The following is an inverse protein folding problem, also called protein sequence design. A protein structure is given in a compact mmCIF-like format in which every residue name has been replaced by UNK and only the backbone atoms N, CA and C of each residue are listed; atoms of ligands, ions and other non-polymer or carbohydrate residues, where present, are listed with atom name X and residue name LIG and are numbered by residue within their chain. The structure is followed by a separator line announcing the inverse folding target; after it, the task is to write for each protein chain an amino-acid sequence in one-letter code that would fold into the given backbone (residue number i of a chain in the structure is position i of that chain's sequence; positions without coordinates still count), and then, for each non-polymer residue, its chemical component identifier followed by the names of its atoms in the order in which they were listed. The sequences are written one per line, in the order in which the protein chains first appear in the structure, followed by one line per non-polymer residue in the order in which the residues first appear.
data_IF_863528129345
#
_entry.id   IF_863528129345
#
_cell.length_a   1.000
_cell.length_b   1.000
_cell.length_c   1.000
_cell.angle_alpha   90.00
_cell.angle_beta   90.00
_cell.angle_gamma   90.00
#
_symmetry.space_group_name_H-M   'P 1'
#
loop_
_entity.id
_entity.type
_entity.pdbx_description
1 polymer ?
#
# COMPACT_ATOMS: atom_id res chain seq x y z
N UNK A 1 -18.09 7.47 60.63
CA UNK A 1 -17.10 8.96 61.40
C UNK A 1 -15.86 8.71 61.26
N UNK A 2 -15.27 10.46 60.77
CA UNK A 2 -15.73 11.30 62.10
C UNK A 2 -15.26 12.47 60.96
N UNK A 3 -15.18 13.63 61.29
CA UNK A 3 -15.62 14.77 60.40
C UNK A 3 -14.30 15.91 60.44
N UNK A 4 -14.05 16.04 59.22
CA UNK A 4 -13.89 17.70 58.96
C UNK A 4 -12.70 18.12 59.93
N UNK A 5 -11.61 19.03 59.17
CA UNK A 5 -11.63 20.56 59.35
C UNK A 5 -10.99 20.80 57.97
N UNK A 6 -11.40 22.30 57.87
CA UNK A 6 -10.19 23.31 56.77
C UNK A 6 -10.13 24.63 57.32
N UNK A 7 -9.06 25.11 57.63
CA UNK A 7 -9.22 26.71 57.55
C UNK A 7 -8.23 27.45 56.67
N UNK A 8 -8.14 28.44 56.21
CA UNK A 8 -8.26 29.94 55.23
C UNK A 8 -7.08 30.71 55.49
N UNK A 9 -6.24 30.95 55.02
CA UNK A 9 -5.85 33.33 55.05
C UNK A 9 -5.25 33.22 55.78
N UNK A 10 -4.19 34.16 55.59
CA UNK A 10 -3.91 35.50 56.10
C UNK A 10 -2.87 35.80 54.47
N UNK A 11 -3.13 37.17 54.47
CA UNK A 11 -2.60 37.83 53.33
C UNK A 11 -1.20 39.08 54.03
N UNK A 12 -0.38 39.41 53.05
CA UNK A 12 0.21 40.52 53.40
C UNK A 12 0.99 41.18 51.75
N UNK A 13 -0.11 42.34 51.59
CA UNK A 13 0.72 43.06 50.13
C UNK A 13 1.21 44.04 50.19
N UNK A 14 2.06 44.50 49.19
CA UNK A 14 2.75 45.97 49.59
C UNK A 14 2.65 46.08 47.65
N UNK A 15 2.63 47.65 47.31
CA UNK A 15 2.75 47.99 45.87
C UNK A 15 4.45 48.58 45.73
N UNK A 16 4.44 48.59 45.15
CA UNK A 16 4.22 49.24 43.41
C UNK A 16 4.59 50.36 42.47
N UNK A 17 4.08 50.34 41.45
CA UNK A 17 4.72 51.06 40.32
C UNK A 17 6.00 50.81 39.27
N UNK A 18 6.04 50.84 38.16
CA UNK A 18 5.39 51.52 37.01
C UNK A 18 5.98 52.52 36.80
N UNK A 19 7.07 52.62 36.04
CA UNK A 19 6.47 53.73 34.57
C UNK A 19 7.66 53.73 33.15
N UNK A 20 6.56 53.58 32.25
CA UNK A 20 7.31 54.92 30.80
C UNK A 20 8.62 54.02 30.20
N UNK A 21 8.59 53.68 28.77
CA UNK A 21 9.38 53.54 27.92
C UNK A 21 9.66 54.62 27.14
N UNK A 22 11.21 54.46 26.89
CA UNK A 22 11.64 55.90 25.53
C UNK A 22 12.56 55.08 24.51
N UNK A 23 12.55 55.74 23.04
CA UNK A 23 12.67 55.61 22.34
C UNK A 23 13.53 56.91 21.10
N UNK A 24 14.66 56.14 20.85
CA UNK A 24 15.41 57.23 20.30
C UNK A 24 16.67 56.68 19.04
N UNK A 25 16.02 56.95 17.56
CA UNK A 25 16.66 57.56 16.26
C UNK A 25 18.23 57.66 16.26
N UNK A 26 18.50 56.79 14.87
CA UNK A 26 19.26 57.15 13.76
C UNK A 26 20.28 57.54 13.65
N UNK A 27 21.25 57.01 12.90
CA UNK A 27 22.12 57.57 12.07
C UNK A 27 22.85 56.46 10.88
N UNK A 28 23.13 56.78 9.79
CA UNK A 28 23.41 55.94 8.71
C UNK A 28 24.91 56.11 8.20
N UNK A 29 25.42 54.99 7.64
CA UNK A 29 27.07 55.39 6.52
C UNK A 29 26.53 54.30 5.87
N UNK A 30 27.28 54.52 4.45
CA UNK A 30 27.26 53.65 3.50
C UNK A 30 28.35 53.56 2.67
N UNK A 31 28.60 52.57 1.45
CA UNK A 31 29.33 52.40 0.26
C UNK A 31 31.10 52.51 0.24
N UNK A 32 32.09 52.02 -0.51
CA UNK A 32 31.47 51.28 -1.60
C UNK A 32 31.93 50.18 -2.26
N UNK A 33 31.46 49.51 -3.49
CA UNK A 33 32.09 48.35 -4.18
C UNK A 33 31.12 48.36 -5.23
N UNK A 34 31.84 48.73 -6.40
CA UNK A 34 31.62 49.13 -7.89
C UNK A 34 32.43 48.63 -9.17
N UNK A 35 31.19 48.10 -9.94
CA UNK A 35 31.58 47.65 -11.62
C UNK A 35 31.81 46.97 -12.11
N UNK A 36 31.51 46.48 -12.66
CA UNK A 36 32.59 44.91 -13.51
C UNK A 36 32.65 45.79 -14.95
N UNK A 37 33.36 45.51 -15.50
CA UNK A 37 33.71 45.32 -17.14
C UNK A 37 34.07 43.69 -17.30
N UNK A 38 33.84 42.96 -18.54
CA UNK A 38 34.09 42.01 -19.46
C UNK A 38 35.82 42.23 -19.89
N UNK A 39 36.16 40.47 -20.63
CA UNK A 39 36.88 40.26 -21.56
C UNK A 39 38.35 40.24 -21.76
N UNK A 40 39.39 39.47 -22.18
CA UNK A 40 39.32 38.38 -23.46
C UNK A 40 40.31 37.56 -22.84
N UNK A 41 40.86 36.70 -23.99
CA UNK A 41 41.59 36.61 -24.60
C UNK A 41 42.90 35.68 -23.40
N UNK A 42 43.75 34.52 -23.76
CA UNK A 42 43.27 33.06 -24.50
C UNK A 42 44.23 31.90 -23.69
N UNK A 43 44.54 31.24 -23.96
CA UNK A 43 44.89 30.15 -25.02
C UNK A 43 44.71 28.71 -24.39
N UNK A 44 45.63 27.71 -25.33
CA UNK A 44 45.13 25.90 -25.34
C UNK A 44 46.53 25.31 -24.86
N UNK A 45 46.41 24.02 -25.32
CA UNK A 45 47.02 22.91 -25.97
C UNK A 45 46.29 21.34 -26.02
N UNK A 46 46.50 21.03 -27.03
CA UNK A 46 46.51 19.27 -27.66
C UNK A 46 46.47 18.67 -26.24
N UNK A 47 45.37 17.27 -26.80
CA UNK A 47 45.51 16.57 -28.54
C UNK A 47 44.41 15.38 -28.23
N UNK A 48 43.41 15.26 -28.91
CA UNK A 48 43.88 13.56 -30.06
C UNK A 48 42.34 12.78 -29.97
N UNK A 49 41.52 12.50 -31.21
CA UNK A 49 40.64 11.80 -31.35
C UNK A 49 39.94 10.64 -30.64
N UNK A 50 38.67 9.64 -30.38
CA UNK A 50 37.68 9.99 -32.02
C UNK A 50 36.53 9.42 -31.66
N UNK A 51 35.56 9.19 -32.45
CA UNK A 51 34.92 8.88 -33.90
C UNK A 51 33.59 9.00 -34.07
N UNK A 52 32.65 9.48 -34.88
CA UNK A 52 31.81 9.36 -35.04
C UNK A 52 31.13 9.97 -36.68
N UNK A 53 30.56 8.99 -37.71
CA UNK A 53 29.81 9.50 -38.72
C UNK A 53 28.31 9.81 -38.17
N UNK A 54 27.86 10.72 -38.82
CA UNK A 54 27.29 11.31 -40.50
C UNK A 54 26.60 10.43 -41.40
N UNK A 55 25.78 10.82 -41.99
CA UNK A 55 25.34 11.77 -42.20
C UNK A 55 23.70 11.91 -43.09
N UNK A 56 23.21 12.52 -43.01
CA UNK A 56 21.68 12.91 -43.61
C UNK A 56 21.79 13.94 -44.96
N UNK A 57 20.45 13.84 -45.09
CA UNK A 57 19.92 14.43 -46.46
C UNK A 57 19.67 13.68 -47.76
N UNK A 58 18.99 14.26 -48.45
CA UNK A 58 17.75 15.11 -49.41
C UNK A 58 16.95 14.79 -49.88
N UNK A 59 15.34 15.05 -49.80
CA UNK A 59 14.60 16.00 -50.47
C UNK A 59 14.28 15.08 -52.13
N UNK A 60 13.24 15.38 -52.70
CA UNK A 60 11.50 15.78 -52.35
C UNK A 60 10.47 15.43 -53.95
N UNK A 61 8.97 15.25 -53.73
CA UNK A 61 8.38 15.58 -54.56
C UNK A 61 7.28 14.67 -54.27
N UNK A 62 6.12 15.24 -55.32
CA UNK A 62 4.83 14.95 -55.68
C UNK A 62 3.61 14.60 -54.65
N UNK A 63 2.48 15.73 -55.16
CA UNK A 63 1.27 15.61 -53.97
C UNK A 63 0.34 16.30 -54.88
N UNK A 64 -1.25 16.07 -55.21
CA UNK A 64 -1.87 15.44 -54.08
C UNK A 64 -3.02 14.52 -55.18
N UNK A 65 -4.10 13.60 -54.74
CA UNK A 65 -5.56 13.91 -54.98
C UNK A 65 -6.58 13.29 -54.01
N UNK A 66 -7.66 13.37 -54.01
CA UNK A 66 -8.86 13.30 -53.21
C UNK A 66 -10.24 12.59 -53.53
N UNK A 67 -11.16 12.26 -52.55
CA UNK A 67 -12.22 11.86 -52.01
C UNK A 67 -12.92 10.63 -51.99
N UNK A 68 -13.98 10.03 -51.71
CA UNK A 68 -15.34 9.97 -51.55
C UNK A 68 -15.24 8.19 -51.20
N UNK A 69 -15.70 7.31 -50.42
CA UNK A 69 -16.86 7.31 -49.61
C UNK A 69 -17.46 5.86 -51.06
N UNK A 70 -17.96 4.77 -50.08
CA UNK A 70 -19.67 4.81 -50.07
C UNK A 70 -19.39 3.06 -49.20
N UNK A 71 -20.54 2.70 -49.04
CA UNK A 71 -21.21 1.79 -47.58
C UNK A 71 -22.05 1.08 -48.39
N UNK A 72 -22.26 -0.36 -49.03
CA UNK A 72 -23.42 -0.77 -49.21
C UNK A 72 -23.34 -2.26 -48.08
N UNK A 73 -24.10 -3.11 -47.72
CA UNK A 73 -24.51 -4.20 -47.31
C UNK A 73 -25.58 -4.81 -48.03
N UNK A 74 -25.08 -6.10 -48.81
CA UNK A 74 -26.22 -6.64 -49.07
C UNK A 74 -26.76 -7.80 -48.35
N UNK A 75 -28.58 -7.86 -48.38
CA UNK A 75 -29.19 -8.86 -47.31
C UNK A 75 -29.71 -9.43 -48.04
N UNK A 76 -29.56 -11.18 -48.13
CA UNK A 76 -30.39 -11.69 -47.82
C UNK A 76 -30.53 -13.03 -47.48
N UNK A 77 -31.62 -13.55 -46.76
CA UNK A 77 -32.53 -14.52 -45.69
C UNK A 77 -33.16 -15.51 -46.54
N UNK A 78 -32.95 -17.07 -46.14
CA UNK A 78 -33.39 -17.88 -45.88
C UNK A 78 -32.91 -19.40 -45.79
N UNK A 79 -33.40 -20.85 -45.69
CA UNK A 79 -34.44 -20.75 -44.39
C UNK A 79 -34.03 -22.08 -44.19
N UNK A 80 -34.35 -22.82 -42.90
CA UNK A 80 -34.74 -24.37 -42.08
C UNK A 80 -33.82 -25.31 -42.57
N UNK A 81 -34.24 -26.19 -41.86
CA UNK A 81 -34.98 -26.83 -40.89
C UNK A 81 -34.09 -28.11 -39.88
N UNK A 82 -34.38 -28.35 -38.97
CA UNK A 82 -33.69 -29.73 -38.12
C UNK A 82 -34.39 -30.81 -38.12
N UNK A 83 -33.29 -31.83 -37.98
CA UNK A 83 -34.20 -32.95 -37.45
C UNK A 83 -33.22 -33.03 -35.89
N UNK A 84 -33.50 -34.42 -35.43
CA UNK A 84 -33.19 -35.13 -34.01
C UNK A 84 -33.73 -36.24 -33.64
N UNK A 85 -33.35 -37.49 -33.14
CA UNK A 85 -32.16 -37.94 -32.58
C UNK A 85 -32.45 -39.81 -33.22
N UNK A 86 -31.15 -40.44 -32.84
CA UNK A 86 -31.93 -42.01 -32.42
C UNK A 86 -30.75 -42.37 -31.23
N UNK A 87 -31.19 -43.74 -30.91
CA UNK A 87 -31.29 -43.99 -29.54
C UNK A 87 -30.25 -44.82 -29.05
N UNK A 88 -29.91 -45.40 -28.00
CA UNK A 88 -28.90 -46.44 -27.00
C UNK A 88 -28.36 -47.70 -27.75
N UNK A 89 -27.16 -47.76 -27.12
CA UNK A 89 -27.28 -49.67 -26.77
C UNK A 89 -25.86 -49.35 -25.70
N UNK A 90 -26.16 -50.72 -25.09
CA UNK A 90 -25.27 -50.17 -23.49
C UNK A 90 -24.31 -51.25 -23.29
N UNK A 91 -22.71 -51.47 -22.54
CA UNK A 91 -22.80 -53.07 -22.25
C UNK A 91 -22.07 -52.62 -20.80
N UNK A 92 -22.11 -53.26 -19.90
CA UNK A 92 -21.36 -53.49 -18.72
C UNK A 92 -19.96 -54.40 -19.20
N UNK A 93 -18.72 -54.02 -18.02
CA UNK A 93 -18.37 -54.64 -16.98
C UNK A 93 -17.60 -53.92 -16.11
N UNK A 94 -17.54 -54.76 -14.85
CA UNK A 94 -17.19 -54.03 -13.97
C UNK A 94 -15.41 -54.86 -13.45
N UNK A 95 -14.59 -53.73 -12.50
CA UNK A 95 -13.90 -54.40 -11.47
C UNK A 95 -13.25 -53.23 -11.10
N UNK A 96 -13.17 -53.80 -9.03
CA UNK A 96 -12.68 -52.54 -8.47
C UNK A 96 -11.23 -52.55 -8.08
N UNK A 97 -10.50 -51.71 -7.41
CA UNK A 97 -9.77 -51.59 -6.53
C UNK A 97 -9.47 -50.29 -6.02
N UNK A 98 -10.60 -50.28 -5.01
CA UNK A 98 -10.83 -49.24 -3.92
C UNK A 98 -9.65 -48.67 -3.49
N UNK A 99 -8.64 -47.78 -3.34
CA UNK A 99 -8.33 -46.84 -2.66
C UNK A 99 -9.21 -46.07 -1.82
N UNK A 100 -9.01 -46.73 -0.98
CA UNK A 100 -9.91 -45.18 0.11
C UNK A 100 -9.03 -44.41 0.05
N UNK A 101 -9.49 -43.10 -0.70
CA UNK A 101 -8.80 -41.92 0.32
C UNK A 101 -10.01 -41.71 0.91
N UNK A 102 -9.11 -41.44 2.40
CA UNK A 102 -9.64 -40.91 3.41
C UNK A 102 -9.84 -38.95 2.82
N UNK A 103 -11.47 -39.32 2.97
CA UNK A 103 -12.07 -37.87 2.80
C UNK A 103 -12.47 -37.08 4.12
N UNK A 104 -10.87 -36.61 4.64
CA UNK A 104 -10.92 -35.68 5.54
C UNK A 104 -11.66 -34.31 5.05
N UNK A 105 -12.66 -34.14 5.98
CA UNK A 105 -13.71 -33.36 5.49
C UNK A 105 -13.21 -31.71 5.52
N UNK A 106 -13.89 -30.89 4.12
CA UNK A 106 -13.14 -29.68 4.25
C UNK A 106 -13.14 -28.89 5.75
N UNK A 107 -11.89 -28.78 5.98
CA UNK A 107 -11.51 -27.50 6.45
C UNK A 107 -11.62 -26.21 5.56
N UNK A 108 -12.82 -25.02 5.81
CA UNK A 108 -12.84 -24.29 4.83
C UNK A 108 -11.13 -23.34 5.06
N UNK A 109 -10.51 -23.76 4.37
CA UNK A 109 -9.15 -23.22 3.98
C UNK A 109 -8.96 -21.71 4.18
N UNK A 110 -8.72 -21.21 5.22
CA UNK A 110 -8.81 -19.83 5.44
C UNK A 110 -7.80 -19.19 4.53
N UNK A 111 -8.15 -17.92 3.78
CA UNK A 111 -7.10 -17.07 3.23
C UNK A 111 -6.55 -16.70 4.13
N UNK A 112 -5.00 -16.32 3.92
CA UNK A 112 -4.01 -15.46 4.69
C UNK A 112 -3.92 -14.51 3.90
N UNK A 113 -3.13 -13.25 4.74
CA UNK A 113 -3.04 -11.84 3.91
C UNK A 113 -1.73 -11.19 4.96
N UNK A 114 -1.15 -10.50 4.08
CA UNK A 114 -0.51 -8.83 4.32
C UNK A 114 -0.61 -7.64 3.81
N UNK A 115 -0.72 -6.87 4.88
CA UNK A 115 -1.44 -5.81 4.99
C UNK A 115 0.10 -5.14 5.53
N UNK A 116 0.09 -3.69 4.87
CA UNK A 116 1.23 -2.95 5.19
C UNK A 116 1.09 -1.40 5.94
N UNK A 117 1.75 -1.18 7.09
CA UNK A 117 1.83 0.22 7.16
C UNK A 117 2.96 1.05 7.86
N UNK A 118 2.96 2.30 7.91
CA UNK A 118 4.32 2.77 8.34
C UNK A 118 4.08 3.18 9.71
N UNK A 119 5.45 2.69 10.84
CA UNK A 119 5.59 2.55 12.10
C UNK A 119 6.04 3.97 12.29
N UNK A 120 6.94 4.81 11.25
CA UNK A 120 7.38 6.12 11.48
C UNK A 120 6.57 7.35 11.20
N UNK A 121 6.93 8.68 11.36
CA UNK A 121 5.94 9.80 10.98
C UNK A 121 6.33 9.65 9.40
N UNK A 122 4.77 10.41 9.04
CA UNK A 122 4.99 11.22 7.96
C UNK A 122 3.92 11.10 6.79
N UNK A 123 4.30 12.76 6.89
CA UNK A 123 2.67 13.58 6.36
C UNK A 123 2.24 13.05 5.00
N UNK A 124 0.96 12.99 4.84
CA UNK A 124 0.34 13.31 3.44
C UNK A 124 -0.75 14.10 3.76
N UNK A 125 -0.67 15.13 2.70
CA UNK A 125 -1.76 16.02 2.72
C UNK A 125 -2.04 16.78 3.91
N UNK A 126 -1.00 16.72 5.19
CA UNK A 126 -0.51 17.67 6.44
C UNK A 126 -1.12 16.48 7.26
N UNK A 127 -1.89 15.55 7.11
CA UNK A 127 -2.05 14.65 8.29
C UNK A 127 -0.73 13.43 8.54
N UNK A 128 -0.65 12.90 9.84
CA UNK A 128 0.61 12.09 10.06
C UNK A 128 -0.34 10.55 9.94
N UNK A 129 0.50 9.88 8.81
CA UNK A 129 -0.03 8.50 8.96
C UNK A 129 0.55 7.35 9.47
N UNK A 130 1.38 7.53 10.51
CA UNK A 130 2.26 6.70 11.27
C UNK A 130 0.82 5.81 11.77
N UNK A 131 1.15 4.66 11.49
CA UNK A 131 0.93 3.17 12.63
C UNK A 131 1.07 2.19 12.24
N UNK A 132 1.50 1.73 13.80
CA UNK A 132 2.43 0.86 13.82
C UNK A 132 1.90 -0.28 14.77
N UNK A 133 2.06 -1.88 14.78
CA UNK A 133 1.48 -2.76 15.60
C UNK A 133 1.26 -2.81 16.86
N UNK A 134 1.96 -1.95 17.66
CA UNK A 134 1.94 -1.53 18.97
C UNK A 134 0.56 -0.14 19.18
N UNK A 135 0.53 0.87 17.97
CA UNK A 135 -0.75 1.19 18.01
C UNK A 135 -1.68 0.79 17.93
N UNK A 136 -2.03 -0.20 16.67
CA UNK A 136 -3.19 -1.67 16.89
C UNK A 136 -3.03 -2.37 17.76
N UNK A 137 -2.59 -2.61 18.92
CA UNK A 137 -2.16 -3.10 20.02
C UNK A 137 -2.92 -2.52 21.20
N UNK A 138 -2.52 -1.04 21.04
CA UNK A 138 -3.37 -0.05 21.75
C UNK A 138 -5.04 -0.02 21.83
N UNK A 139 -5.62 -0.29 20.23
CA UNK A 139 -6.91 -0.62 20.01
C UNK A 139 -8.02 -1.43 20.76
N UNK A 140 -8.75 -0.90 21.79
CA UNK A 140 -9.95 -1.34 22.23
C UNK A 140 -11.30 -1.64 21.51
N UNK A 141 -11.54 -1.22 20.44
CA UNK A 141 -12.16 -1.59 18.99
C UNK A 141 -11.97 -1.50 17.79
N UNK A 142 -12.19 -2.76 16.89
CA UNK A 142 -11.87 -3.01 16.06
C UNK A 142 -10.93 -1.77 14.82
N UNK A 143 -10.07 -2.12 14.35
CA UNK A 143 -9.60 -0.92 13.48
C UNK A 143 -9.48 -1.10 12.15
N UNK A 144 -10.15 0.08 11.57
CA UNK A 144 -10.47 0.39 10.23
C UNK A 144 -9.30 0.37 9.80
N UNK A 145 -8.96 -0.45 8.51
CA UNK A 145 -7.65 -0.47 7.51
C UNK A 145 -7.72 -0.05 6.73
N UNK A 146 -8.04 1.52 6.72
CA UNK A 146 -8.46 2.66 5.79
C UNK A 146 -7.52 2.78 4.49
N UNK A 147 -7.54 4.11 4.09
CA UNK A 147 -6.10 4.93 3.37
C UNK A 147 -5.99 3.93 1.91
N UNK A 148 -6.28 2.62 1.60
CA UNK A 148 -6.43 1.57 0.32
C UNK A 148 -6.59 2.78 -0.47
N UNK A 149 -5.91 3.37 -1.64
CA UNK A 149 -6.02 3.56 -3.14
C UNK A 149 -5.62 2.99 -4.24
N UNK A 150 -5.25 1.47 -3.96
CA UNK A 150 -4.87 0.63 -4.86
C UNK A 150 -5.85 0.08 -5.43
N UNK A 151 -6.76 -0.18 -6.23
CA UNK A 151 -7.80 -0.95 -6.81
C UNK A 151 -7.27 -2.60 -6.59
N UNK A 152 -6.31 -3.07 -6.67
CA UNK A 152 -5.74 -4.75 -6.63
C UNK A 152 -5.48 -5.33 -5.23
N UNK A 153 -5.15 -3.78 -4.19
CA UNK A 153 -5.49 -3.63 -2.99
C UNK A 153 -6.65 -3.94 -2.41
N UNK A 154 -7.39 -2.82 -2.68
CA UNK A 154 -9.08 -2.87 -2.23
C UNK A 154 -9.57 -4.11 -3.06
N UNK A 155 -9.35 -4.89 -3.85
CA UNK A 155 -10.48 -6.20 -4.17
C UNK A 155 -9.75 -7.32 -3.14
N UNK A 156 -8.52 -7.16 -2.70
CA UNK A 156 -7.74 -8.18 -1.90
C UNK A 156 -8.92 -7.62 -0.49
N UNK A 157 -8.89 -6.62 -0.16
CA UNK A 157 -9.53 -6.27 1.01
C UNK A 157 -11.30 -6.88 0.43
N UNK A 158 -12.03 -6.31 -0.15
CA UNK A 158 -12.88 -7.05 -0.99
C UNK A 158 -13.40 -8.62 -0.57
N UNK A 159 -12.50 -9.00 -1.06
CA UNK A 159 -11.77 -10.73 -0.72
C UNK A 159 -11.88 -11.41 0.59
N UNK A 160 -11.49 -10.48 1.64
CA UNK A 160 -11.76 -10.94 2.75
C UNK A 160 -12.32 -11.43 3.70
N UNK A 161 -12.49 -12.66 5.06
CA UNK A 161 -13.70 -13.24 5.55
C UNK A 161 -13.13 -13.06 6.75
N UNK A 162 -14.77 -12.79 7.33
CA UNK A 162 -14.27 -12.71 9.14
C UNK A 162 -13.55 -14.14 10.02
N UNK A 163 -12.62 -14.00 10.44
CA UNK A 163 -12.05 -14.55 11.30
C UNK A 163 -10.51 -15.44 10.38
N UNK A 164 -10.70 -14.60 9.06
CA UNK A 164 -9.16 -14.85 8.41
C UNK A 164 -7.93 -14.00 9.17
N UNK A 165 -6.42 -14.59 9.09
CA UNK A 165 -5.84 -13.59 9.66
C UNK A 165 -4.75 -12.95 8.41
N UNK A 166 -3.75 -12.21 9.22
CA UNK A 166 -3.44 -11.37 8.31
C UNK A 166 -2.02 -11.26 9.10
N UNK A 167 -0.52 -10.87 8.00
CA UNK A 167 0.56 -10.64 8.73
C UNK A 167 0.59 -9.13 8.46
N UNK A 168 0.64 -8.29 10.00
CA UNK A 168 1.34 -6.72 10.23
C UNK A 168 2.67 -6.38 9.61
N UNK A 169 2.71 -5.79 8.40
CA UNK A 169 4.18 -5.71 7.41
C UNK A 169 4.60 -4.31 8.12
N UNK A 170 5.56 -3.96 8.17
CA UNK A 170 6.26 -2.22 8.53
C UNK A 170 6.68 -2.16 7.45
N UNK A 171 6.50 -1.37 6.61
CA UNK A 171 6.78 -0.48 5.65
C UNK A 171 7.47 0.99 5.70
N UNK A 172 7.95 1.30 4.85
CA UNK A 172 8.89 2.72 4.57
C UNK A 172 9.45 3.35 5.90
N UNK A 173 10.08 2.55 6.31
CA UNK A 173 10.93 2.83 7.50
C UNK A 173 12.18 2.05 7.60
N UNK A 174 13.10 2.15 8.12
CA UNK A 174 14.55 2.03 8.72
C UNK A 174 14.87 0.38 8.47
N UNK A 175 13.86 -0.58 9.24
CA UNK A 175 14.13 -1.93 9.60
C UNK A 175 12.34 -2.75 8.73
N UNK A 176 11.86 -2.77 7.70
CA UNK A 176 10.92 -2.94 6.86
C UNK A 176 10.91 -4.37 7.03
N UNK A 177 9.67 -5.29 7.29
CA UNK A 177 9.52 -6.19 7.89
C UNK A 177 8.54 -7.00 8.56
N UNK A 178 8.03 -8.29 8.44
CA UNK A 178 6.79 -8.93 9.55
C UNK A 178 6.73 -8.31 10.83
N UNK A 179 5.79 -7.99 11.70
CA UNK A 179 6.54 -7.38 13.09
C UNK A 179 5.43 -8.34 13.60
N UNK A 180 4.34 -9.08 13.33
CA UNK A 180 3.71 -9.55 13.90
C UNK A 180 2.35 -10.54 13.37
N UNK A 181 1.29 -10.43 14.07
CA UNK A 181 -0.13 -11.12 13.21
C UNK A 181 -1.68 -10.15 13.89
N UNK A 182 -2.54 -9.71 12.96
CA UNK A 182 -3.81 -9.44 13.47
C UNK A 182 -5.23 -10.28 13.03
N UNK A 183 -6.03 -10.25 13.06
CA UNK A 183 -7.84 -11.15 12.41
C UNK A 183 -8.35 -10.12 12.28
N UNK A 184 -8.53 -10.26 10.72
CA UNK A 184 -10.00 -9.45 10.11
C UNK A 184 -11.56 -9.70 10.83
N UNK A 185 -11.29 -8.57 11.64
CA UNK A 185 -13.37 -9.18 12.64
C UNK A 185 -14.61 -8.57 12.07
N UNK A 186 -14.04 -7.64 10.93
CA UNK A 186 -15.38 -7.46 10.08
C UNK A 186 -14.73 -7.23 8.35
N UNK A 187 -16.31 -8.32 7.57
CA UNK A 187 -15.51 -7.84 6.45
C UNK A 187 -15.79 -6.82 5.31
N UNK A 188 -15.23 -6.44 3.90
CA UNK A 188 -15.15 -5.13 3.51
C UNK A 188 -16.38 -4.26 4.02
N UNK A 189 -16.48 -2.90 3.99
CA UNK A 189 -17.62 -1.82 4.26
C UNK A 189 -16.98 -0.33 3.53
N UNK A 190 -17.73 0.37 2.91
CA UNK A 190 -17.39 1.65 2.33
C UNK A 190 -15.62 2.37 3.07
N UNK A 191 -14.65 2.26 2.81
CA UNK A 191 -13.78 3.50 2.90
C UNK A 191 -14.50 4.69 3.29
N UNK A 192 -14.95 5.57 4.08
CA UNK A 192 -15.50 7.05 4.46
C UNK A 192 -14.27 7.93 4.41
N UNK A 193 -13.06 7.60 4.72
CA UNK A 193 -11.94 8.71 4.73
C UNK A 193 -11.84 9.38 3.38
N UNK A 194 -12.15 8.69 2.19
CA UNK A 194 -12.21 8.85 1.20
C UNK A 194 -13.04 10.43 0.27
N UNK A 195 -14.12 10.11 1.72
CA UNK A 195 -15.32 11.34 0.95
C UNK A 195 -14.93 12.73 1.84
N UNK A 196 -14.06 12.63 2.84
CA UNK A 196 -13.59 13.92 3.47
C UNK A 196 -12.17 14.93 3.34
N UNK A 197 -12.49 16.18 2.53
CA UNK A 197 -11.60 16.88 1.72
C UNK A 197 -10.36 17.00 2.89
N UNK A 198 -10.42 16.77 3.98
CA UNK A 198 -8.98 16.89 5.21
C UNK A 198 -8.64 15.48 5.59
N UNK A 199 -9.05 14.52 5.11
CA UNK A 199 -8.54 13.27 5.26
C UNK A 199 -7.20 12.82 4.21
N UNK A 200 -6.22 12.42 4.88
CA UNK A 200 -5.14 12.11 3.80
C UNK A 200 -4.30 11.63 2.61
N UNK A 201 -5.89 10.87 2.69
CA UNK A 201 -6.66 10.03 1.42
C UNK A 201 -7.98 10.24 0.68
N UNK A 202 -8.31 11.74 0.56
CA UNK A 202 -9.36 12.47 0.12
C UNK A 202 -9.42 11.68 -1.55
N UNK A 203 -10.46 11.15 -2.14
CA UNK A 203 -10.69 11.19 -3.07
C UNK A 203 -11.96 11.89 -3.76
N UNK A 204 -12.29 13.06 -4.43
CA UNK A 204 -12.74 13.61 -4.85
C UNK A 204 -13.63 13.02 -6.38
N UNK A 205 -13.38 11.85 -7.02
CA UNK A 205 -13.99 11.11 -7.58
C UNK A 205 -14.79 9.75 -7.15
N UNK A 206 -14.36 9.47 -6.07
CA UNK A 206 -15.45 8.82 -4.77
C UNK A 206 -16.57 9.53 -4.56
N UNK A 207 -17.47 8.33 -5.19
CA UNK A 207 -19.36 9.14 -4.08
C UNK A 207 -19.41 8.39 -3.32
N UNK A 208 -20.17 9.26 -2.54
CA UNK A 208 -21.32 8.07 -1.35
C UNK A 208 -22.14 7.45 -1.92
N UNK A 209 -22.61 7.47 -3.45
CA UNK A 209 -23.76 6.23 -3.71
C UNK A 209 -23.00 4.86 -4.14
N UNK A 210 -21.91 5.67 -4.66
CA UNK A 210 -21.17 4.56 -5.37
C UNK A 210 -19.53 4.39 -4.98
N UNK A 211 -19.12 3.93 -3.46
CA UNK A 211 -17.68 4.43 -2.66
C UNK A 211 -17.16 3.15 -3.51
N UNK A 212 -16.09 4.29 -4.37
CA UNK A 212 -14.60 3.45 -4.94
C UNK A 212 -14.11 2.80 -3.90
N UNK A 213 -13.59 3.38 -2.70
CA UNK A 213 -12.81 2.83 -2.04
C UNK A 213 -13.40 1.72 -0.92
N UNK A 214 -12.47 0.69 0.01
CA UNK A 214 -13.25 -0.01 0.89
C UNK A 214 -12.21 -0.55 2.08
N UNK A 215 -12.59 -0.58 2.94
CA UNK A 215 -12.39 -0.93 4.45
C UNK A 215 -12.66 -2.12 4.81
N UNK A 216 -11.75 -3.29 5.75
CA UNK A 216 -11.95 -3.99 6.53
C UNK A 216 -11.64 -3.45 8.10
N UNK A 217 -12.40 -4.40 8.95
CA UNK A 217 -11.86 -4.00 10.21
C UNK A 217 -11.28 -5.64 11.07
N UNK A 218 -9.75 -4.73 11.59
CA UNK A 218 -9.13 -5.72 12.66
C UNK A 218 -8.79 -5.61 13.74
N UNK A 219 -7.89 -6.97 14.55
CA UNK A 219 -7.77 -6.58 15.74
C UNK A 219 -6.61 -7.17 15.92
N UNK A 220 -5.88 -6.50 16.89
CA UNK A 220 -4.44 -7.35 16.87
C UNK A 220 -4.48 -8.81 17.54
N UNK A 221 -3.49 -9.88 17.10
CA UNK A 221 -3.61 -10.72 17.65
C UNK A 221 -2.19 -11.46 18.03
N UNK A 222 -0.94 -10.54 17.88
CA UNK A 222 0.25 -11.51 18.34
C UNK A 222 1.48 -10.24 17.72
N UNK A 223 2.42 -9.99 18.91
CA UNK A 223 3.55 -9.45 17.98
C UNK A 223 4.57 -9.85 18.06
N UNK A 224 5.39 -10.35 16.99
CA UNK A 224 6.79 -11.01 17.20
C UNK A 224 7.63 -10.70 17.95
N UNK A 225 8.77 -11.34 18.81
CA UNK A 225 9.91 -10.98 19.95
C UNK A 225 10.76 -10.45 18.33
N UNK A 226 11.53 -11.26 17.43
CA UNK A 226 11.89 -10.90 16.40
C UNK A 226 10.98 -10.56 15.23
N UNK A 227 11.46 -9.41 14.64
CA UNK A 227 10.82 -9.34 13.12
C UNK A 227 11.31 -9.93 12.30
N UNK A 228 10.53 -11.00 10.92
CA UNK A 228 11.03 -11.13 10.11
C UNK A 228 11.28 -10.38 8.70
N UNK A 229 12.30 -9.89 8.70
CA UNK A 229 12.72 -8.25 8.32
C UNK A 229 13.06 -8.64 6.12
N UNK A 230 12.70 -7.70 5.51
CA UNK A 230 12.87 -7.56 4.29
C UNK A 230 13.85 -8.27 3.67
N UNK A 231 14.99 -7.77 3.83
CA UNK A 231 16.47 -8.51 3.17
C UNK A 231 16.10 -10.02 3.63
N UNK A 232 15.99 -10.82 4.66
CA UNK A 232 15.35 -11.95 4.65
C UNK A 232 14.63 -12.82 4.34
N UNK A 233 13.29 -11.88 3.99
CA UNK A 233 12.12 -12.37 2.94
C UNK A 233 12.34 -12.57 1.87
N UNK A 234 13.41 -11.46 1.00
CA UNK A 234 14.18 -11.71 -0.12
C UNK A 234 14.98 -12.77 -0.54
N UNK A 235 15.73 -13.09 0.77
CA UNK A 235 16.84 -14.40 0.88
C UNK A 235 15.79 -15.81 0.37
N UNK A 236 14.82 -16.20 1.70
CA UNK A 236 13.36 -16.86 1.41
C UNK A 236 12.88 -16.70 0.36
N UNK A 237 12.39 -16.05 -0.67
CA UNK A 237 11.92 -15.73 -1.93
C UNK A 237 12.68 -15.76 -2.97
N UNK A 238 14.16 -16.61 -2.68
CA UNK A 238 14.58 -16.56 -4.24
C UNK A 238 14.03 -18.21 -4.89
N UNK A 239 14.40 -18.24 -6.05
CA UNK A 239 13.89 -19.35 -6.56
C UNK A 239 14.08 -20.84 -5.86
N UNK A 240 13.34 -21.91 -6.49
CA UNK A 240 13.18 -22.84 -5.24
C UNK A 240 13.29 -22.60 -3.64
N UNK A 241 12.76 -21.06 -3.43
CA UNK A 241 12.80 -21.35 -1.95
C UNK A 241 11.06 -20.97 -1.23
N UNK A 242 10.74 -21.00 -0.25
CA UNK A 242 9.39 -21.45 0.17
C UNK A 242 8.62 -20.17 -0.32
N UNK A 243 9.20 -18.76 -0.27
CA UNK A 243 8.33 -17.45 -0.26
C UNK A 243 8.72 -17.38 -1.71
N UNK A 244 9.19 -18.05 -3.07
CA UNK A 244 9.46 -18.02 -4.25
C UNK A 244 8.05 -17.56 -4.84
N UNK A 245 6.88 -17.42 -4.49
CA UNK A 245 5.81 -17.04 -5.05
C UNK A 245 4.98 -16.01 -4.59
N UNK A 246 5.58 -15.49 -3.23
CA UNK A 246 5.02 -14.72 -2.12
C UNK A 246 4.55 -12.89 -2.86
N UNK A 247 3.57 -12.78 -2.90
CA UNK A 247 2.90 -11.59 -3.77
C UNK A 247 3.92 -10.27 -3.14
N UNK A 248 4.24 -10.43 -2.00
CA UNK A 248 5.03 -9.06 -1.16
C UNK A 248 6.25 -9.48 -2.14
N UNK A 249 6.59 -9.58 -2.20
CA UNK A 249 8.26 -10.05 -3.34
C UNK A 249 7.83 -9.17 -4.87
N UNK A 250 6.96 -10.35 -4.85
CA UNK A 250 6.77 -9.84 -6.57
C UNK A 250 6.03 -8.68 -7.18
N UNK A 251 5.24 -8.09 -5.79
CA UNK A 251 4.19 -6.81 -6.28
C UNK A 251 4.92 -5.78 -4.99
N UNK A 252 5.52 -4.91 -4.80
CA UNK A 252 6.31 -4.11 -4.22
C UNK A 252 5.22 -3.21 -3.62
N UNK A 253 4.81 -2.55 -5.19
CA UNK A 253 3.50 -1.30 -4.44
C UNK A 253 2.10 -1.64 -3.98
N UNK A 254 2.08 -3.00 -4.16
CA UNK A 254 0.53 -3.31 -3.40
C UNK A 254 0.64 -3.80 -1.82
N UNK A 255 -0.24 -2.83 -1.20
CA UNK A 255 -0.27 -2.61 -0.04
C UNK A 255 -0.68 -3.46 0.93
N UNK A 256 -2.18 -4.05 -0.02
CA UNK A 256 -2.57 -5.25 0.77
C UNK A 256 -2.61 -6.19 -0.35
N UNK A 257 -2.03 -7.78 0.08
CA UNK A 257 -1.65 -8.99 -0.75
C UNK A 257 -2.12 -10.33 -0.33
N UNK A 258 -2.76 -11.33 -0.88
CA UNK A 258 -2.67 -12.57 -0.21
C UNK A 258 -1.17 -13.43 0.16
N UNK A 259 -1.70 -14.02 1.02
CA UNK A 259 -0.50 -15.28 1.58
C UNK A 259 -0.98 -16.40 1.40
N UNK A 260 -0.14 -17.31 0.72
CA UNK A 260 -1.06 -18.84 -0.03
C UNK A 260 -0.27 -19.72 1.87
N UNK A 261 -0.87 -20.72 2.53
CA UNK A 261 -0.86 -21.69 3.41
C UNK A 261 0.09 -21.72 3.47
N UNK A 262 1.02 -22.40 2.86
CA UNK A 262 2.43 -22.79 2.79
C UNK A 262 3.20 -21.55 3.19
N UNK A 263 2.90 -20.36 2.64
CA UNK A 263 3.95 -19.25 2.54
C UNK A 263 3.61 -18.61 4.57
N UNK A 264 2.60 -18.59 4.57
CA UNK A 264 2.03 -18.17 6.26
C UNK A 264 2.57 -19.73 7.08
N UNK A 265 2.62 -20.60 7.20
CA UNK A 265 2.78 -21.75 7.96
C UNK A 265 4.39 -21.81 8.01
N UNK A 266 4.81 -21.59 7.00
CA UNK A 266 6.49 -21.57 7.32
C UNK A 266 6.99 -20.03 8.02
N UNK A 267 6.19 -18.99 7.49
CA UNK A 267 6.65 -17.78 8.25
C UNK A 267 6.55 -17.70 9.82
N UNK A 268 5.34 -18.08 10.09
CA UNK A 268 4.77 -18.62 11.50
C UNK A 268 5.86 -19.48 11.88
N UNK A 269 6.43 -20.53 11.75
CA UNK A 269 7.60 -21.90 12.13
C UNK A 269 8.61 -20.70 12.09
N UNK A 270 9.27 -19.74 11.60
CA UNK A 270 10.24 -18.96 11.37
C UNK A 270 9.99 -17.70 12.84
N UNK A 271 9.17 -17.41 12.79
CA UNK A 271 8.61 -16.34 14.17
C UNK A 271 8.75 -17.25 15.43
N UNK A 272 8.08 -18.52 15.27
CA UNK A 272 7.87 -19.07 16.42
C UNK A 272 9.17 -19.71 16.92
N UNK A 273 10.01 -19.99 16.25
CA UNK A 273 11.72 -20.46 16.76
C UNK A 273 12.00 -19.54 17.16
N UNK A 274 12.09 -18.01 16.44
CA UNK A 274 12.61 -16.70 17.53
C UNK A 274 12.22 -16.19 18.97
N UNK A 275 10.82 -17.07 18.60
CA UNK A 275 10.30 -16.78 20.04
C UNK A 275 10.55 -17.46 20.97
N UNK A 276 11.34 -18.98 20.78
CA UNK A 276 11.67 -20.11 22.07
C UNK A 276 12.66 -19.82 22.58
N UNK A 277 13.61 -18.71 22.07
CA UNK A 277 15.03 -18.01 22.59
C UNK A 277 15.13 -17.42 23.53
N UNK A 278 13.55 -17.99 24.85
CA UNK A 278 13.61 -16.94 25.65
C UNK A 278 13.41 -17.87 27.33
N UNK A 279 13.92 -18.95 27.17
CA UNK A 279 13.77 -19.69 28.41
C UNK A 279 14.48 -19.32 29.52
#
# INVERSE_FOLDING_TARGET
MTKRKASQLEAAESEGASSGPRRSARRKTRAPGETAPRDHVVDATAQKASKKSSRSKAVESGDPTDSKDEKTRAVTKDTNKKPKPKEAKARNSSNTTAHKSNGTANSSEKSYWLLKAEPGSRLENGTDVKFSIDDLASRTEPEPWDGIRNYMARNNLRAMKKGELAFFYHSNCKEPGIVGTMEIVQEHSPDLSAHDPNAPYYDASSKPEDPKWSVVHVRFRSKFTKPIGLKELREMGKPGQPLESMQLLKQSRLSVSRVRPAEWDYLMSVANERGGDAE
#
